data_IF_907386453093
#
_entry.id   IF_907386453093
#
_cell.length_a   1.000
_cell.length_b   1.000
_cell.length_c   1.000
_cell.angle_alpha   90.00
_cell.angle_beta   90.00
_cell.angle_gamma   90.00
#
_symmetry.space_group_name_H-M   'P 1'
#
loop_
_entity.id
_entity.type
_entity.pdbx_description
1 polymer ?
#
# COMPACT_ATOMS: atom_id res chain seq x y z
N UNK A 1 -16.60 -19.80 30.80
CA UNK A 1 -17.97 -20.17 30.29
C UNK A 1 -17.77 -21.48 29.40
N UNK A 2 -18.71 -22.42 29.37
CA UNK A 2 -18.98 -23.73 28.61
C UNK A 2 -19.60 -23.11 26.96
N UNK A 3 -19.03 -23.91 25.74
CA UNK A 3 -19.50 -23.23 24.48
C UNK A 3 -20.61 -22.76 24.93
N UNK A 4 -21.29 -21.64 24.53
CA UNK A 4 -22.76 -21.50 24.36
C UNK A 4 -23.59 -21.79 23.08
N UNK A 5 -23.13 -22.54 22.05
CA UNK A 5 -23.24 -23.41 21.19
C UNK A 5 -23.54 -25.02 21.13
N UNK A 6 -24.57 -25.62 20.59
CA UNK A 6 -24.73 -26.48 20.12
C UNK A 6 -23.53 -27.31 19.87
N UNK A 7 -23.25 -28.35 19.41
CA UNK A 7 -22.37 -29.08 18.87
C UNK A 7 -22.54 -28.36 17.41
N UNK A 8 -23.58 -29.06 16.31
CA UNK A 8 -23.92 -28.83 15.38
C UNK A 8 -24.12 -27.39 15.13
N UNK A 9 -24.51 -26.38 15.55
CA UNK A 9 -24.36 -24.85 15.63
C UNK A 9 -22.65 -24.70 15.61
N UNK A 10 -21.88 -24.78 16.28
CA UNK A 10 -20.31 -24.89 16.53
C UNK A 10 -20.37 -25.61 15.26
N UNK A 11 -20.23 -26.71 14.98
CA UNK A 11 -19.88 -27.20 13.53
C UNK A 11 -20.10 -26.23 12.31
N UNK A 12 -21.30 -25.58 12.23
CA UNK A 12 -21.80 -25.01 11.44
C UNK A 12 -20.97 -23.55 11.23
N UNK A 13 -20.61 -22.96 12.61
CA UNK A 13 -20.13 -21.80 12.58
C UNK A 13 -18.75 -21.91 12.32
N UNK A 14 -17.86 -22.65 12.53
CA UNK A 14 -16.32 -23.42 12.03
C UNK A 14 -16.17 -23.38 10.57
N UNK A 15 -17.28 -24.03 9.66
CA UNK A 15 -17.68 -24.51 8.41
C UNK A 15 -17.89 -23.10 7.43
N UNK A 16 -18.42 -22.02 7.95
CA UNK A 16 -18.50 -20.46 7.38
C UNK A 16 -17.34 -19.60 8.00
N UNK A 17 -16.36 -20.14 8.72
CA UNK A 17 -15.42 -19.14 8.55
C UNK A 17 -14.31 -18.99 7.32
N UNK A 18 -14.28 -18.42 6.63
CA UNK A 18 -13.36 -18.39 5.80
C UNK A 18 -12.00 -18.16 5.85
N UNK A 19 -10.91 -18.72 4.65
CA UNK A 19 -9.43 -18.63 4.69
C UNK A 19 -9.08 -17.40 3.98
N UNK A 20 -9.63 -16.79 3.37
CA UNK A 20 -9.70 -15.56 2.42
C UNK A 20 -11.02 -14.72 2.23
N UNK A 21 -10.42 -12.98 1.97
CA UNK A 21 -11.69 -12.49 1.59
C UNK A 21 -12.44 -12.50 2.86
N UNK A 22 -11.55 -12.12 3.84
CA UNK A 22 -12.74 -11.95 5.23
C UNK A 22 -13.01 -10.27 5.21
N UNK A 23 -13.92 -9.88 6.20
CA UNK A 23 -14.45 -8.40 6.12
C UNK A 23 -13.66 -7.76 6.79
N UNK A 24 -12.61 -8.23 7.61
CA UNK A 24 -11.47 -7.07 8.01
C UNK A 24 -10.40 -6.83 6.51
N UNK A 25 -10.21 -7.47 6.20
CA UNK A 25 -9.46 -7.79 4.41
C UNK A 25 -10.26 -7.18 3.42
N UNK A 26 -11.64 -6.95 2.79
CA UNK A 26 -12.20 -6.58 2.45
C UNK A 26 -12.11 -5.25 2.25
N UNK A 27 -12.84 -4.67 3.73
CA UNK A 27 -12.42 -3.44 4.42
C UNK A 27 -11.18 -2.49 4.15
N UNK A 28 -9.93 -3.22 4.20
CA UNK A 28 -8.66 -2.45 3.82
C UNK A 28 -8.28 -2.51 2.10
N UNK A 29 -8.54 -3.62 1.79
CA UNK A 29 -8.44 -3.47 0.26
C UNK A 29 -9.18 -2.20 -0.17
N UNK A 30 -10.86 -1.72 -0.23
CA UNK A 30 -11.65 -1.01 -0.34
C UNK A 30 -10.63 0.12 0.09
N UNK A 31 -10.70 0.67 1.43
CA UNK A 31 -9.74 2.07 1.20
C UNK A 31 -8.56 2.18 0.35
N UNK A 32 -7.37 1.44 0.91
CA UNK A 32 -6.33 1.22 -0.08
C UNK A 32 -6.60 2.21 -1.74
N UNK A 33 -7.82 0.72 -1.79
CA UNK A 33 -8.15 1.49 -3.68
C UNK A 33 -8.83 2.83 -3.46
N UNK A 34 -9.75 3.22 -2.87
CA UNK A 34 -10.25 4.67 -2.51
C UNK A 34 -8.90 6.00 -2.43
N UNK A 35 -7.96 5.24 -2.31
CA UNK A 35 -6.54 6.44 -1.59
C UNK A 35 -5.92 6.06 -3.10
N UNK A 36 -6.33 5.54 -4.23
CA UNK A 36 -5.12 5.22 -5.73
C UNK A 36 -4.32 4.25 -5.57
N UNK A 37 -4.22 3.97 -4.12
CA UNK A 37 -2.73 2.46 -4.15
C UNK A 37 -3.49 0.99 -4.87
N UNK A 38 -2.31 0.77 -5.69
CA UNK A 38 -2.40 -0.51 -6.59
C UNK A 38 -1.82 -1.51 -5.29
N UNK A 39 -2.61 -2.76 -5.53
CA UNK A 39 -1.66 -4.04 -4.87
C UNK A 39 -2.49 -5.11 -5.34
N UNK A 40 -1.34 -5.88 -5.40
CA UNK A 40 -1.85 -7.83 -5.65
C UNK A 40 -2.38 -8.16 -3.95
N UNK A 41 -2.93 -9.66 -4.26
CA UNK A 41 -4.12 -9.82 -3.61
C UNK A 41 -3.67 -11.42 -3.50
N UNK A 42 -3.16 -12.16 -2.30
CA UNK A 42 -2.61 -13.37 -2.09
C UNK A 42 -1.76 -14.09 -3.04
N UNK A 43 -0.70 -13.17 -3.09
CA UNK A 43 0.45 -13.97 -3.43
C UNK A 43 1.32 -15.08 -2.77
N UNK A 44 0.89 -16.04 -3.28
CA UNK A 44 1.07 -17.34 -3.27
C UNK A 44 3.03 -17.59 -3.30
N UNK A 45 3.54 -16.73 -4.13
CA UNK A 45 5.24 -16.55 -4.32
C UNK A 45 5.85 -16.11 -3.13
N UNK A 46 5.44 -15.24 -2.46
CA UNK A 46 5.84 -14.64 -1.45
C UNK A 46 5.57 -15.61 0.42
N UNK A 47 6.63 -15.48 0.93
CA UNK A 47 6.63 -16.66 2.58
C UNK A 47 4.96 -15.65 3.28
N UNK A 48 3.76 -16.85 3.64
CA UNK A 48 3.06 -16.21 4.54
C UNK A 48 1.63 -16.08 3.54
N UNK A 49 2.06 -16.37 1.71
CA UNK A 49 0.94 -15.53 0.95
C UNK A 49 0.16 -14.74 1.59
N UNK A 50 1.06 -13.43 1.20
CA UNK A 50 0.14 -12.02 2.24
C UNK A 50 -0.76 -11.20 1.71
N UNK A 51 -1.83 -10.84 2.41
CA UNK A 51 -2.96 -10.65 2.19
C UNK A 51 -2.69 -9.20 0.85
N UNK A 52 -2.32 -8.67 1.32
CA UNK A 52 -2.14 -7.11 0.16
C UNK A 52 -0.62 -7.07 0.51
N UNK A 53 -0.50 -7.14 -1.22
CA UNK A 53 1.14 -6.86 -1.89
C UNK A 53 1.22 -5.34 -2.45
N UNK A 54 2.11 -4.33 -1.99
CA UNK A 54 2.34 -3.25 -2.40
C UNK A 54 3.47 -3.35 -3.16
N UNK A 55 4.03 -3.58 -4.54
CA UNK A 55 5.27 -3.99 -4.79
C UNK A 55 5.82 -2.24 -5.21
N UNK A 56 5.31 -0.97 -5.22
CA UNK A 56 5.86 -0.02 -5.52
C UNK A 56 6.40 0.95 -3.98
N UNK A 57 5.77 -0.07 -2.85
CA UNK A 57 6.15 0.72 -1.81
C UNK A 57 7.25 -0.87 -1.21
N UNK A 58 7.77 -1.55 -1.96
CA UNK A 58 8.19 -2.42 -1.54
C UNK A 58 7.72 -3.45 0.01
N UNK A 59 6.04 -2.88 -0.11
CA UNK A 59 5.90 -3.52 1.73
C UNK A 59 4.66 -4.60 1.45
N UNK A 60 4.20 -5.35 2.47
CA UNK A 60 3.42 -6.27 2.45
C UNK A 60 2.61 -6.23 3.88
N UNK A 61 1.24 -6.60 3.46
CA UNK A 61 0.08 -6.34 4.64
C UNK A 61 -0.40 -7.76 5.13
N UNK A 62 -0.46 -7.64 6.36
CA UNK A 62 -1.02 -8.98 7.00
C UNK A 62 -2.29 -8.36 7.87
N UNK A 63 -3.95 -8.94 7.60
CA UNK A 63 -4.76 -8.83 8.32
C UNK A 63 -4.90 -9.54 8.95
N UNK A 64 -4.65 -9.78 10.33
CA UNK A 64 -4.18 -10.90 11.57
C UNK A 64 -5.82 -11.07 12.01
N UNK A 65 -6.54 -12.30 12.09
CA UNK A 65 -7.75 -12.32 13.41
C UNK A 65 -7.10 -12.06 14.51
N UNK A 66 -7.74 -11.84 15.48
CA UNK A 66 -7.31 -11.62 17.07
C UNK A 66 -7.17 -12.86 17.32
N UNK A 67 -8.19 -13.84 16.89
CA UNK A 67 -8.54 -14.86 18.10
C UNK A 67 -7.11 -15.77 17.17
N UNK A 68 -7.10 -16.33 16.20
CA UNK A 68 -6.44 -17.29 15.05
C UNK A 68 -4.53 -17.09 15.90
N UNK A 69 -4.22 -15.64 15.61
CA UNK A 69 -2.66 -15.32 15.45
C UNK A 69 -2.22 -14.96 17.49
N UNK A 70 -3.48 -15.26 18.17
CA UNK A 70 -3.02 -14.76 19.39
C UNK A 70 -2.63 -13.62 19.70
N UNK A 71 -3.55 -12.20 19.25
CA UNK A 71 -3.27 -11.22 19.86
C UNK A 71 -3.31 -10.85 21.45
N UNK A 72 -2.14 -9.97 21.71
CA UNK A 72 -1.66 -9.90 23.12
C UNK A 72 -2.28 -8.43 23.49
N UNK A 73 -2.49 -8.67 24.56
CA UNK A 73 -3.75 -7.43 25.35
C UNK A 73 -5.08 -7.24 24.84
N UNK A 74 -5.37 -8.38 23.54
CA UNK A 74 -6.74 -7.99 23.08
C UNK A 74 -7.90 -8.60 23.98
N UNK A 75 -8.58 -7.57 24.09
CA UNK A 75 -9.68 -8.19 24.59
C UNK A 75 -10.38 -9.45 23.58
N UNK A 76 -10.35 -9.35 22.62
CA UNK A 76 -11.34 -10.50 21.43
C UNK A 76 -10.09 -11.79 21.63
N UNK A 77 -9.19 -11.61 22.06
CA UNK A 77 -8.17 -13.13 22.01
C UNK A 77 -8.77 -13.80 23.77
N UNK A 78 -9.56 -14.59 23.73
CA UNK A 78 -9.96 -15.31 24.52
C UNK A 78 -9.80 -16.93 24.31
N UNK A 79 -8.70 -17.39 24.77
CA UNK A 79 -8.37 -19.22 24.80
C UNK A 79 -9.86 -19.88 25.43
N UNK A 80 -10.43 -20.13 24.37
CA UNK A 80 -11.15 -21.57 24.74
C UNK A 80 -11.07 -22.26 26.10
N UNK A 81 -12.10 -22.23 26.61
CA UNK A 81 -11.82 -23.54 28.10
C UNK A 81 -12.51 -24.97 27.66
N UNK A 82 -13.04 -25.20 26.25
CA UNK A 82 -12.99 -26.43 25.76
C UNK A 82 -11.85 -26.41 25.14
N UNK A 83 -11.27 -28.13 25.20
CA UNK A 83 -9.83 -28.46 24.44
C UNK A 83 -8.89 -27.34 24.31
N UNK A 84 -8.32 -26.54 25.88
CA UNK A 84 -7.23 -25.47 25.88
C UNK A 84 -5.99 -26.05 25.32
N UNK A 85 -6.13 -26.67 25.49
CA UNK A 85 -4.25 -27.83 24.82
C UNK A 85 -3.76 -27.29 23.65
N UNK A 86 -5.06 -27.90 23.23
CA UNK A 86 -5.24 -27.48 21.43
C UNK A 86 -5.16 -26.51 21.24
N UNK A 87 -6.01 -25.75 21.39
CA UNK A 87 -5.95 -24.36 21.00
C UNK A 87 -4.42 -23.62 21.76
N UNK A 88 -4.39 -23.87 22.71
CA UNK A 88 -2.87 -23.03 22.97
C UNK A 88 -1.93 -23.58 22.33
N UNK A 89 -1.42 -25.07 21.99
CA UNK A 89 -0.85 -25.52 20.75
C UNK A 89 -1.00 -24.75 19.16
N UNK A 90 -1.99 -24.81 18.93
CA UNK A 90 -2.39 -24.32 17.81
C UNK A 90 -2.16 -23.02 17.26
N UNK A 91 -2.32 -21.93 18.57
CA UNK A 91 -2.06 -20.49 18.33
C UNK A 91 -0.28 -20.51 18.46
N UNK A 92 0.00 -21.30 19.35
CA UNK A 92 1.28 -21.27 19.41
C UNK A 92 2.33 -20.89 18.12
N UNK A 93 1.82 -22.84 17.23
CA UNK A 93 2.31 -23.09 16.36
C UNK A 93 2.25 -21.70 14.66
N UNK A 94 0.86 -21.17 14.97
CA UNK A 94 0.26 -20.40 13.86
C UNK A 94 1.61 -18.52 14.36
N UNK A 95 1.70 -18.25 15.75
CA UNK A 95 2.50 -17.33 16.41
C UNK A 95 3.90 -17.60 15.51
N UNK A 96 4.75 -18.74 15.80
CA UNK A 96 5.47 -19.19 15.56
C UNK A 96 5.93 -19.22 13.94
N UNK A 97 4.75 -19.72 12.95
CA UNK A 97 4.88 -19.32 11.48
C UNK A 97 4.76 -18.35 11.29
N UNK A 98 4.05 -17.22 11.84
CA UNK A 98 3.69 -15.99 10.88
C UNK A 98 5.27 -14.79 11.60
N UNK A 99 6.39 -15.48 12.71
CA UNK A 99 6.87 -14.58 12.61
C UNK A 99 8.29 -15.31 11.91
N UNK A 100 8.86 -16.71 11.62
CA UNK A 100 9.44 -17.21 10.63
C UNK A 100 8.84 -16.66 9.32
N UNK A 101 8.25 -16.38 8.88
CA UNK A 101 7.43 -15.73 7.08
C UNK A 101 7.65 -14.04 7.73
N UNK A 102 7.63 -13.90 8.37
CA UNK A 102 7.85 -12.06 8.51
C UNK A 102 9.41 -11.79 8.34
N UNK A 103 9.94 -12.59 9.67
CA UNK A 103 11.37 -12.75 9.28
C UNK A 103 12.00 -13.03 7.65
N UNK A 104 11.82 -13.74 7.25
CA UNK A 104 11.71 -14.10 5.43
C UNK A 104 11.57 -12.88 4.53
N UNK A 105 10.25 -12.71 4.99
CA UNK A 105 10.16 -11.27 4.03
C UNK A 105 10.61 -10.23 4.31
N UNK A 106 10.94 -10.10 5.47
CA UNK A 106 12.52 -8.72 5.86
C UNK A 106 13.52 -9.17 5.46
N UNK A 107 14.15 -10.23 5.27
CA UNK A 107 15.57 -10.42 4.68
C UNK A 107 15.22 -10.26 3.00
N UNK A 108 14.39 -10.92 3.06
CA UNK A 108 13.91 -10.59 0.97
C UNK A 108 13.65 -9.18 0.66
N UNK A 109 13.96 -7.73 1.79
CA UNK A 109 13.42 -6.68 1.15
C UNK A 109 12.29 -6.21 1.70
N UNK A 110 11.30 -6.67 2.02
CA UNK A 110 10.15 -6.16 2.32
C UNK A 110 9.69 -5.47 3.33
N UNK A 111 9.02 -4.39 3.37
CA UNK A 111 8.68 -4.19 4.62
C UNK A 111 7.16 -4.82 5.31
N UNK A 112 7.00 -5.16 6.20
CA UNK A 112 5.85 -5.72 6.65
C UNK A 112 5.10 -5.25 7.68
N UNK A 113 3.76 -4.77 7.13
CA UNK A 113 3.04 -4.41 8.11
C UNK A 113 1.81 -5.32 8.74
N UNK A 114 1.37 -5.43 10.21
CA UNK A 114 0.25 -6.41 10.49
C UNK A 114 -0.31 -5.27 10.98
N UNK A 115 -1.55 -5.49 10.91
CA UNK A 115 -2.61 -5.06 11.14
C UNK A 115 -3.79 -6.30 11.43
N UNK A 116 -4.61 -6.02 12.70
CA UNK A 116 -5.12 -6.59 13.83
C UNK A 116 -6.95 -6.37 13.49
N UNK A 117 -7.29 -7.26 13.38
CA UNK A 117 -8.65 -7.03 13.20
C UNK A 117 -9.52 -6.44 14.17
N UNK A 118 -9.13 -6.41 15.30
CA UNK A 118 -9.25 -5.23 16.34
C UNK A 118 -9.21 -3.68 16.06
N UNK A 119 -8.01 -3.77 15.13
CA UNK A 119 -7.95 -2.21 15.20
C UNK A 119 -8.78 -1.63 14.27
N UNK A 120 -9.43 -2.39 13.14
CA UNK A 120 -10.36 -2.37 12.04
C UNK A 120 -12.03 -2.34 12.56
N UNK A 121 -11.99 -2.28 14.12
CA UNK A 121 -13.52 -1.87 14.71
C UNK A 121 -13.78 -0.58 14.07
N UNK A 122 -14.67 -0.12 14.32
CA UNK A 122 -15.50 1.29 13.98
C UNK A 122 -14.71 2.22 14.69
N UNK A 123 -14.54 2.24 16.25
CA UNK A 123 -13.76 2.78 17.07
C UNK A 123 -12.00 3.57 16.75
N UNK A 124 -11.64 2.18 16.36
CA UNK A 124 -10.09 2.76 15.76
C UNK A 124 -9.57 2.79 14.25
N UNK A 125 -11.11 2.06 13.47
CA UNK A 125 -10.88 1.91 12.06
C UNK A 125 -10.25 3.12 11.20
N UNK A 126 -10.32 4.16 11.54
CA UNK A 126 -9.97 5.71 10.58
C UNK A 126 -8.65 5.66 11.13
N UNK A 127 -8.24 6.31 12.06
CA UNK A 127 -7.09 6.18 12.55
C UNK A 127 -5.96 5.07 11.93
N UNK A 128 -6.59 3.82 12.02
CA UNK A 128 -5.38 3.18 11.72
C UNK A 128 -5.12 2.54 10.01
N UNK A 129 -6.56 3.10 9.45
CA UNK A 129 -6.36 3.08 7.69
C UNK A 129 -5.29 4.25 7.71
N UNK A 130 -5.58 5.35 8.22
CA UNK A 130 -4.78 6.77 7.94
C UNK A 130 -3.05 6.70 8.22
N UNK A 131 -2.99 5.60 9.23
CA UNK A 131 -1.84 5.46 10.00
C UNK A 131 -1.04 4.28 8.95
N UNK A 132 -1.71 3.53 8.26
CA UNK A 132 -1.42 2.29 7.32
C UNK A 132 -0.62 3.28 5.98
N UNK A 133 -1.62 4.21 5.58
CA UNK A 133 -1.18 4.98 3.93
C UNK A 133 -0.10 6.09 4.51
N UNK A 134 -0.02 6.76 5.87
CA UNK A 134 0.72 7.46 6.25
C UNK A 134 2.33 6.82 6.08
N UNK A 135 2.24 5.32 7.06
CA UNK A 135 3.62 4.21 6.84
C UNK A 135 3.72 4.60 5.47
N UNK A 136 3.07 3.94 4.61
CA UNK A 136 3.55 3.85 3.40
C UNK A 136 4.20 4.49 2.72
N UNK A 137 3.52 6.03 2.79
CA UNK A 137 4.11 7.35 2.15
C UNK A 137 5.34 7.51 2.85
N UNK A 138 5.79 7.03 4.31
CA UNK A 138 6.86 7.21 4.73
C UNK A 138 8.19 6.50 4.18
N UNK A 139 7.82 4.94 4.15
CA UNK A 139 8.40 4.08 3.34
C UNK A 139 8.70 4.15 1.83
N UNK A 140 8.38 5.06 1.40
CA UNK A 140 8.09 5.20 -0.58
C UNK A 140 9.66 7.12 -0.08
N UNK A 141 9.65 7.62 0.80
CA UNK A 141 9.96 8.83 0.70
C UNK A 141 11.73 7.93 1.12
N UNK A 142 11.74 7.24 1.96
CA UNK A 142 13.13 6.73 2.34
C UNK A 142 13.46 5.79 1.34
N UNK A 143 12.86 5.04 0.69
CA UNK A 143 13.40 4.35 -0.56
C UNK A 143 13.54 4.71 -1.95
N UNK A 144 12.86 6.01 -1.55
CA UNK A 144 13.14 7.22 -2.84
C UNK A 144 14.15 8.22 -2.95
N UNK A 145 14.51 8.81 -1.43
CA UNK A 145 15.36 9.53 -1.19
C UNK A 145 17.26 8.94 -0.70
N UNK A 146 16.89 7.63 -0.83
CA UNK A 146 18.28 6.99 -1.50
C UNK A 146 18.78 6.38 -2.57
N UNK A 147 17.74 6.67 -3.50
CA UNK A 147 18.14 6.79 -5.23
C UNK A 147 17.88 7.95 -5.50
N UNK A 148 18.03 9.23 -4.94
CA UNK A 148 18.55 10.24 -5.16
C UNK A 148 19.63 10.58 -4.48
N UNK A 149 20.53 10.00 -4.80
CA UNK A 149 22.13 10.60 -4.83
C UNK A 149 23.71 10.26 -5.82
N UNK A 150 23.31 10.73 -6.84
CA UNK A 150 24.40 10.60 -7.54
C UNK A 150 25.20 12.30 -7.66
N UNK A 151 25.88 12.57 -6.31
CA UNK A 151 26.53 13.85 -6.66
C UNK A 151 27.35 14.30 -7.86
N UNK A 152 26.77 15.33 -8.89
CA UNK A 152 27.39 15.39 -10.21
C UNK A 152 29.40 15.67 -9.79
N UNK A 153 30.24 14.58 -9.57
CA UNK A 153 31.32 14.84 -9.60
C UNK A 153 31.85 15.92 -11.03
N UNK A 154 32.28 17.29 -10.34
CA UNK A 154 32.80 17.87 -11.08
C UNK A 154 33.92 17.15 -11.22
N UNK A 155 34.47 16.85 -12.48
CA UNK A 155 36.25 16.19 -12.71
C UNK A 155 36.83 17.85 -12.23
N UNK A 156 37.19 17.91 -11.24
CA UNK A 156 38.47 18.91 -11.34
C UNK A 156 39.34 19.08 -12.34
N UNK A 157 39.95 19.85 -13.26
CA UNK A 157 40.35 19.74 -15.04
C UNK A 157 41.51 19.16 -14.61
N UNK A 158 41.54 18.50 -15.53
CA UNK A 158 42.91 17.48 -16.15
C UNK A 158 42.79 16.71 -17.43
N UNK A 159 43.15 17.54 -18.47
CA UNK A 159 43.61 16.85 -19.67
C UNK A 159 42.11 16.99 -20.72
N UNK A 160 42.19 18.38 -21.16
CA UNK A 160 41.84 18.37 -22.52
C UNK A 160 40.99 17.71 -23.92
N UNK A 161 40.07 18.33 -23.68
CA UNK A 161 39.23 18.08 -25.18
C UNK A 161 39.04 20.11 -25.30
N UNK A 162 39.83 20.20 -26.62
CA UNK A 162 39.37 22.10 -26.82
C UNK A 162 37.91 21.97 -27.36
N UNK A 163 36.80 22.65 -26.69
CA UNK A 163 35.75 23.03 -27.52
C UNK A 163 35.82 24.37 -28.90
N UNK A 164 35.54 23.52 -29.91
CA UNK A 164 35.50 24.15 -31.23
C UNK A 164 34.12 25.20 -30.86
N UNK A 165 34.79 26.22 -30.97
CA UNK A 165 33.86 27.17 -30.91
C UNK A 165 32.90 27.52 -32.54
N UNK A 166 31.80 26.81 -32.58
CA UNK A 166 31.35 27.31 -34.07
C UNK A 166 30.94 28.74 -33.82
N UNK A 167 32.01 29.46 -35.40
CA UNK A 167 31.17 30.75 -35.56
C UNK A 167 29.37 30.92 -34.78
N UNK A 168 29.12 32.07 -34.51
CA UNK A 168 27.63 32.70 -34.15
C UNK A 168 26.83 32.39 -35.60
N UNK A 169 26.08 31.77 -35.35
CA UNK A 169 25.07 31.74 -36.83
C UNK A 169 23.92 32.65 -36.46
N UNK A 170 24.27 33.90 -37.54
CA UNK A 170 23.32 34.61 -37.38
C UNK A 170 21.50 34.37 -37.57
N UNK A 171 20.69 34.27 -36.17
CA UNK A 171 19.52 33.61 -36.02
C UNK A 171 18.42 34.80 -36.40
N UNK A 172 18.73 34.74 -38.02
CA UNK A 172 17.44 35.18 -38.71
C UNK A 172 15.86 35.45 -38.19
N UNK A 173 15.67 35.87 -37.04
CA UNK A 173 14.07 36.21 -37.11
C UNK A 173 13.31 36.73 -38.15
N UNK A 174 12.70 35.84 -38.91
CA UNK A 174 11.56 36.58 -39.75
C UNK A 174 10.56 36.58 -38.84
N UNK A 175 9.88 38.02 -39.05
CA UNK A 175 9.11 38.77 -38.67
C UNK A 175 8.30 38.64 -39.98
N UNK A 176 7.20 37.78 -39.65
CA UNK A 176 6.08 37.90 -40.65
C UNK A 176 5.01 39.00 -40.46
N UNK A 177 4.75 39.95 -41.10
CA UNK A 177 4.06 40.80 -40.78
C UNK A 177 2.73 40.68 -41.67
N UNK A 178 1.37 41.18 -41.05
CA UNK A 178 0.09 40.93 -40.85
C UNK A 178 -0.54 41.34 -41.86
N UNK A 179 -1.09 40.26 -43.07
CA UNK A 179 -1.66 40.53 -43.91
C UNK A 179 -2.99 40.62 -44.25
N UNK A 180 -3.25 42.42 -44.06
CA UNK A 180 -4.83 42.79 -44.30
C UNK A 180 -5.44 42.21 -45.62
N UNK A 181 -6.61 41.56 -45.81
CA UNK A 181 -7.01 41.29 -46.83
C UNK A 181 -8.85 41.38 -46.38
N UNK A 182 -9.80 42.40 -46.25
CA UNK A 182 -11.33 43.02 -45.76
C UNK A 182 -11.79 41.94 -46.73
N UNK A 183 -12.76 41.22 -46.25
CA UNK A 183 -14.13 41.01 -46.31
C UNK A 183 -15.27 41.25 -45.62
N UNK A 184 -16.55 42.20 -45.55
CA UNK A 184 -17.14 42.58 -45.05
C UNK A 184 -18.54 41.13 -44.97
N UNK A 185 -18.96 41.14 -43.78
CA UNK A 185 -20.52 40.58 -43.61
C UNK A 185 -20.77 40.42 -42.31
N UNK A 186 -21.28 42.06 -41.38
CA UNK A 186 -22.37 41.96 -40.85
C UNK A 186 -23.01 41.11 -39.82
N UNK A 187 -23.42 41.51 -38.73
CA UNK A 187 -24.70 41.35 -38.13
C UNK A 187 -24.72 40.79 -36.49
N UNK A 188 -24.44 41.53 -35.90
CA UNK A 188 -25.30 41.52 -34.31
C UNK A 188 -25.61 40.09 -33.25
N UNK A 189 -25.04 41.03 -32.32
CA UNK A 189 -25.92 40.41 -30.68
C UNK A 189 -26.52 39.34 -30.38
N UNK A 190 -25.43 38.89 -29.71
CA UNK A 190 -26.50 38.08 -28.35
C UNK A 190 -25.61 37.07 -27.27
N UNK A 191 -25.00 38.02 -26.25
CA UNK A 191 -24.82 37.59 -25.19
C UNK A 191 -24.85 38.58 -23.61
N UNK A 192 -26.36 38.41 -23.33
CA UNK A 192 -26.96 39.07 -21.89
C UNK A 192 -27.97 38.08 -21.56
N UNK A 193 -27.40 37.07 -20.24
CA UNK A 193 -28.61 36.43 -19.67
C UNK A 193 -28.32 35.09 -19.54
N UNK A 194 -27.42 34.24 -19.32
CA UNK A 194 -28.10 32.98 -18.30
C UNK A 194 -26.79 32.95 -17.09
#
# INVERSE_FOLDING_TARGET
MADKLTPEQRHKCMSSIRSRNTKPEVLVRRFLFANGLRFRINVRRLPGTPDIVLRKYRTVIFVNGCFWHGHEGCRYFVLPKTRTDFWQAKIERNRERDLAERLQLRRMGWHVIQVWECQLKPKNRELTLKSIVHTLNQIFLQDYSIRQAKPYTEQEEGSGMGMAAEAESEYCYQTTTPNKTNTKKDITDKYETL
#
